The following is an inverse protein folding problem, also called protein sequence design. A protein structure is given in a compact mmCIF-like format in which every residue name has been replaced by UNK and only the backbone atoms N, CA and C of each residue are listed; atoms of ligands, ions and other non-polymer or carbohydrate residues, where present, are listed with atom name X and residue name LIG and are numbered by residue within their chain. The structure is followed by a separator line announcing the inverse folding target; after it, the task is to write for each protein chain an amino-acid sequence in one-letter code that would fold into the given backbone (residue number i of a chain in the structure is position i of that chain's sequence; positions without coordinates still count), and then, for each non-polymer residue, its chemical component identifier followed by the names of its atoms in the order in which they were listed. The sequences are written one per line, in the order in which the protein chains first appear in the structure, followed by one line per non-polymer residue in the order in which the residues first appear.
data_IF_510408631151
#
_entry.id   IF_510408631151
#
_cell.length_a   1.000
_cell.length_b   1.000
_cell.length_c   1.000
_cell.angle_alpha   90.00
_cell.angle_beta   90.00
_cell.angle_gamma   90.00
#
_symmetry.space_group_name_H-M   'P 1'
#
loop_
_entity.id
_entity.type
_entity.pdbx_description
1 polymer ?
#
# COMPACT_ATOMS: atom_id res chain seq x y z
N UNK A 1 -12.31 -24.11 -1.57
CA UNK A 1 -11.92 -22.80 -0.73
C UNK A 1 -12.59 -21.65 -2.23
N UNK A 2 -13.65 -20.90 -2.30
CA UNK A 2 -14.16 -20.47 -3.36
C UNK A 2 -12.90 -19.03 -3.50
N UNK A 3 -12.58 -18.56 -5.01
CA UNK A 3 -11.84 -17.32 -5.12
C UNK A 3 -11.62 -16.18 -4.35
N UNK A 4 -12.56 -15.71 -3.68
CA UNK A 4 -12.90 -14.40 -2.96
C UNK A 4 -12.41 -15.03 -1.29
N UNK A 5 -12.50 -16.17 -1.18
CA UNK A 5 -12.29 -16.45 0.42
C UNK A 5 -10.71 -16.78 0.60
N UNK A 6 -10.09 -16.30 -0.28
CA UNK A 6 -8.71 -16.78 -0.46
C UNK A 6 -7.61 -15.25 -0.56
N UNK A 7 -8.72 -14.02 -0.94
CA UNK A 7 -8.48 -12.99 -0.95
C UNK A 7 -8.31 -12.37 0.06
N UNK A 8 -9.49 -12.73 0.73
CA UNK A 8 -10.26 -12.22 2.22
C UNK A 8 -9.02 -12.78 3.37
N UNK A 9 -8.26 -13.94 3.45
CA UNK A 9 -7.58 -14.39 4.41
C UNK A 9 -5.77 -13.54 3.87
N UNK A 10 -5.56 -13.16 2.61
CA UNK A 10 -4.34 -12.49 2.34
C UNK A 10 -4.39 -11.16 2.59
N UNK A 11 -5.49 -10.35 2.56
CA UNK A 11 -5.65 -9.26 3.25
C UNK A 11 -5.84 -9.11 4.93
N UNK A 12 -6.02 -9.96 5.69
CA UNK A 12 -6.04 -10.16 6.97
C UNK A 12 -4.78 -10.63 7.37
N UNK A 13 -3.89 -11.28 6.39
CA UNK A 13 -2.23 -11.06 6.85
C UNK A 13 -1.51 -10.48 6.24
N UNK A 14 -1.93 -9.40 5.44
CA UNK A 14 -0.97 -8.46 5.07
C UNK A 14 -1.00 -7.27 5.99
N UNK A 15 -2.00 -7.34 6.72
CA UNK A 15 -2.08 -5.76 7.59
C UNK A 15 -1.01 -6.01 8.40
N UNK A 16 -1.38 -7.37 9.31
CA UNK A 16 -0.18 -7.43 10.40
C UNK A 16 0.74 -7.38 9.82
N UNK A 17 1.34 -7.72 8.94
CA UNK A 17 2.62 -7.81 8.52
C UNK A 17 3.14 -6.52 8.00
N UNK A 18 2.25 -6.01 7.45
CA UNK A 18 2.62 -4.74 7.23
C UNK A 18 3.08 -3.07 8.59
N UNK A 19 2.11 -3.33 9.63
CA UNK A 19 2.22 -2.97 11.07
C UNK A 19 3.49 -3.42 11.47
N UNK A 20 3.94 -4.69 11.58
CA UNK A 20 4.98 -5.60 11.98
C UNK A 20 6.38 -4.76 11.23
N UNK A 21 6.00 -4.49 10.07
CA UNK A 21 7.54 -3.92 9.75
C UNK A 21 7.59 -2.60 10.47
N UNK A 22 6.97 -2.12 10.70
CA UNK A 22 6.85 -0.74 12.09
C UNK A 22 8.01 -0.56 13.30
N UNK A 23 7.47 -2.29 13.76
CA UNK A 23 7.70 -2.71 15.15
C UNK A 23 8.85 -3.66 15.00
N UNK A 24 9.06 -3.63 13.72
CA UNK A 24 10.68 -4.73 13.53
C UNK A 24 11.72 -4.48 14.46
N UNK A 25 13.05 -4.41 14.63
CA UNK A 25 13.94 -3.84 15.38
C UNK A 25 15.11 -4.79 15.13
N UNK A 26 15.40 -5.60 14.42
CA UNK A 26 15.88 -7.38 14.00
C UNK A 26 16.98 -6.25 12.84
N UNK A 27 17.87 -7.77 12.71
CA UNK A 27 18.50 -6.98 11.30
C UNK A 27 17.59 -6.71 10.37
N UNK A 28 18.46 -5.49 9.54
CA UNK A 28 17.97 -4.89 7.71
C UNK A 28 16.24 -3.95 8.58
N UNK A 29 16.55 -4.08 10.09
CA UNK A 29 15.03 -2.56 10.42
C UNK A 29 15.30 -1.45 9.94
N UNK A 30 16.11 -1.18 9.85
CA UNK A 30 16.08 -0.03 9.05
C UNK A 30 15.32 0.16 7.62
N UNK A 31 15.99 -1.19 6.83
CA UNK A 31 15.27 -1.06 5.31
C UNK A 31 14.08 -1.40 5.57
N UNK A 32 13.40 -2.34 6.43
CA UNK A 32 11.98 -2.67 6.72
C UNK A 32 11.02 -1.27 7.35
N UNK A 33 11.63 -0.79 8.12
CA UNK A 33 11.13 0.19 8.55
C UNK A 33 10.84 1.86 7.48
N UNK A 34 11.69 1.46 6.10
CA UNK A 34 11.56 2.44 5.33
C UNK A 34 11.07 1.85 3.69
N UNK A 35 11.21 0.64 3.86
CA UNK A 35 10.10 0.30 2.88
C UNK A 35 9.65 -0.89 3.04
N UNK A 36 9.17 -1.51 4.22
CA UNK A 36 8.57 -2.91 4.08
C UNK A 36 7.10 -2.52 4.20
N UNK A 37 6.76 -1.25 5.10
CA UNK A 37 5.33 -1.39 4.94
C UNK A 37 4.80 -0.19 3.76
N UNK A 38 5.53 0.32 3.23
CA UNK A 38 5.03 0.52 1.66
C UNK A 38 5.02 -0.47 0.60
N UNK A 39 5.65 -1.28 0.83
CA UNK A 39 5.59 -2.82 0.01
C UNK A 39 4.00 -3.29 0.51
N UNK A 40 3.45 -3.61 1.67
CA UNK A 40 2.47 -4.21 2.24
C UNK A 40 1.71 -3.58 1.66
N UNK A 41 1.47 -2.25 1.41
CA UNK A 41 0.56 -1.35 1.39
C UNK A 41 0.44 -1.48 -0.20
N UNK A 42 1.07 -1.09 -1.05
CA UNK A 42 0.74 -1.61 -2.34
C UNK A 42 -0.07 -3.26 -2.63
N UNK A 43 0.35 -4.13 -2.24
CA UNK A 43 0.01 -5.84 -1.92
C UNK A 43 -1.18 -5.78 -1.58
N UNK A 44 -1.67 -4.81 -0.23
CA UNK A 44 -2.74 -4.42 0.29
C UNK A 44 -3.95 -3.73 -0.82
N UNK A 45 -4.04 -2.99 -1.50
CA UNK A 45 -4.74 -2.15 -2.88
C UNK A 45 -4.61 -3.41 -3.83
N UNK A 46 -3.30 -4.10 -4.14
CA UNK A 46 -3.39 -4.95 -5.36
C UNK A 46 -4.87 -5.72 -4.81
N UNK A 47 -4.68 -5.91 -3.86
CA UNK A 47 -5.56 -7.50 -3.32
C UNK A 47 -6.96 -7.00 -3.02
N UNK A 48 -6.92 -5.71 -2.43
CA UNK A 48 -8.48 -5.24 -2.75
C UNK A 48 -9.04 -4.85 -3.46
N UNK A 49 -8.47 -4.36 -4.65
CA UNK A 49 -9.24 -3.86 -6.03
C UNK A 49 -9.32 -5.01 -6.74
N UNK A 50 -8.31 -6.36 -6.86
CA UNK A 50 -8.99 -7.66 -6.65
C UNK A 50 -10.51 -8.50 -6.81
N UNK A 51 -10.18 -8.26 -5.02
CA UNK A 51 -11.76 -8.61 -4.60
C UNK A 51 -12.79 -7.75 -5.00
N UNK A 52 -12.73 -6.57 -5.18
CA UNK A 52 -13.80 -5.52 -5.63
C UNK A 52 -14.19 -5.67 -7.08
N UNK A 53 -12.83 -6.12 -7.52
CA UNK A 53 -13.07 -6.23 -9.29
C UNK A 53 -12.91 -7.59 -9.63
N UNK A 54 -13.46 -8.60 -9.52
CA UNK A 54 -12.49 -9.85 -9.51
C UNK A 54 -12.43 -10.45 -10.85
N UNK A 55 -12.76 -10.08 -11.88
CA UNK A 55 -12.51 -9.74 -13.33
C UNK A 55 -11.83 -9.30 -14.40
N UNK A 56 -11.16 -8.16 -13.15
CA UNK A 56 -10.18 -7.18 -14.02
C UNK A 56 -8.86 -7.76 -13.78
N UNK A 57 -7.74 -7.96 -15.01
CA UNK A 57 -6.66 -8.31 -15.14
C UNK A 57 -5.75 -8.07 -13.91
N UNK A 58 -4.91 -9.06 -13.10
CA UNK A 58 -3.79 -8.41 -11.96
C UNK A 58 -3.10 -7.63 -12.43
N UNK A 59 -2.08 -7.55 -13.39
CA UNK A 59 -1.40 -6.79 -14.31
C UNK A 59 -1.77 -5.11 -14.40
N UNK A 60 -2.65 -5.67 -14.65
CA UNK A 60 -3.75 -4.01 -15.08
C UNK A 60 -4.03 -3.11 -13.75
N UNK A 61 -4.92 -4.11 -12.68
CA UNK A 61 -4.67 -3.55 -10.94
C UNK A 61 -3.39 -3.15 -10.57
N UNK A 62 -2.34 -4.16 -10.70
CA UNK A 62 -0.93 -3.55 -10.07
C UNK A 62 -0.28 -2.52 -11.20
N UNK A 63 -0.34 -2.51 -12.62
CA UNK A 63 0.11 -0.98 -12.89
C UNK A 63 -0.53 0.24 -12.85
N UNK A 64 -2.12 0.05 -12.84
CA UNK A 64 -3.10 1.17 -11.92
C UNK A 64 -2.52 1.63 -10.37
N UNK A 65 -2.15 1.22 -9.74
CA UNK A 65 -1.75 0.99 -8.44
C UNK A 65 -0.51 1.41 -8.19
N UNK A 66 0.69 0.71 -9.36
CA UNK A 66 1.53 1.23 -8.90
C UNK A 66 1.61 3.01 -9.95
N UNK A 67 1.20 3.17 -10.75
CA UNK A 67 1.07 4.34 -11.44
C UNK A 67 0.71 5.23 -10.72
N UNK A 68 -0.76 5.25 -9.53
CA UNK A 68 -1.20 6.13 -8.73
C UNK A 68 -0.29 6.59 -7.78
N UNK A 69 0.27 5.63 -7.09
CA UNK A 69 1.22 5.36 -5.50
C UNK A 69 2.24 6.53 -6.39
N UNK A 70 2.75 6.22 -7.54
CA UNK A 70 4.15 6.78 -7.52
C UNK A 70 3.67 8.42 -8.00
N UNK A 71 2.44 8.60 -8.52
CA UNK A 71 1.78 9.81 -8.68
C UNK A 71 1.74 10.91 -7.10
N UNK A 72 1.18 10.22 -6.58
CA UNK A 72 1.00 10.73 -4.87
C UNK A 72 2.66 10.82 -4.53
N UNK A 73 3.84 9.77 -4.76
CA UNK A 73 4.80 10.09 -4.17
C UNK A 73 5.39 12.08 -4.99
N UNK A 74 5.55 11.94 -6.37
CA UNK A 74 5.92 13.05 -6.88
C UNK A 74 4.83 14.05 -6.30
N UNK A 75 3.78 13.75 -6.11
CA UNK A 75 2.71 14.99 -5.37
C UNK A 75 2.81 15.45 -4.06
N UNK A 76 3.57 14.79 -3.15
CA UNK A 76 4.25 14.60 -1.77
C UNK A 76 5.69 15.58 -1.50
N UNK A 77 6.40 15.06 -2.88
CA UNK A 77 7.75 16.12 -3.40
C UNK A 77 6.92 17.75 -3.85
N UNK A 78 6.08 17.80 -4.41
CA UNK A 78 5.64 19.17 -4.30
C UNK A 78 4.96 20.09 -3.32
N UNK A 79 6.04 21.27 -3.25
CA UNK A 79 5.43 22.37 -2.26
C UNK A 79 4.50 23.51 -2.61
N UNK A 80 3.42 22.88 -3.20
CA UNK A 80 2.41 23.54 -3.48
C UNK A 80 1.68 24.37 -2.70
N UNK A 81 1.35 25.61 -2.27
CA UNK A 81 0.53 25.67 -1.48
C UNK A 81 -0.37 25.12 -0.86
N UNK A 82 -1.57 25.01 -1.56
CA UNK A 82 -2.91 23.86 -1.43
C UNK A 82 -2.11 22.57 -0.99
N UNK A 83 -1.37 21.61 -1.10
CA UNK A 83 -0.53 20.43 -0.28
C UNK A 83 -0.48 20.95 1.19
N UNK A 84 0.16 22.01 1.22
CA UNK A 84 1.32 22.25 2.50
C UNK A 84 -0.49 23.01 3.70
N UNK A 85 -1.73 23.27 2.73
CA UNK A 85 -2.64 23.27 3.90
C UNK A 85 -3.12 22.11 4.24
N UNK A 86 -3.07 21.04 3.21
CA UNK A 86 -3.67 19.59 3.62
C UNK A 86 -2.69 18.80 4.88
N UNK A 87 -1.17 19.11 4.80
CA UNK A 87 -0.49 18.67 5.35
C UNK A 87 -0.36 19.24 6.67
N UNK A 88 -0.63 20.54 6.79
CA UNK A 88 -0.63 21.21 8.00
C UNK A 88 -2.08 20.85 8.72
N UNK A 89 -3.14 20.19 8.56
CA UNK A 89 -4.16 19.58 9.23
C UNK A 89 -3.92 18.35 9.82
N UNK A 90 -2.80 17.54 9.02
CA UNK A 90 -2.36 16.25 9.96
C UNK A 90 -1.57 16.10 10.90
N UNK A 91 -1.31 17.52 11.55
CA UNK A 91 -0.57 18.21 13.16
C UNK A 91 -1.77 18.21 14.13
#
# INVERSE_FOLDING_TARGET
MSPPSRLLILLAIVIPLGLGTKLYEGPGAGWSHAYGGAICYEVFWILALKACLPRTSILFLSTGVFLVTSGLEFLQLSHHPWLEWIRAFEL
#
